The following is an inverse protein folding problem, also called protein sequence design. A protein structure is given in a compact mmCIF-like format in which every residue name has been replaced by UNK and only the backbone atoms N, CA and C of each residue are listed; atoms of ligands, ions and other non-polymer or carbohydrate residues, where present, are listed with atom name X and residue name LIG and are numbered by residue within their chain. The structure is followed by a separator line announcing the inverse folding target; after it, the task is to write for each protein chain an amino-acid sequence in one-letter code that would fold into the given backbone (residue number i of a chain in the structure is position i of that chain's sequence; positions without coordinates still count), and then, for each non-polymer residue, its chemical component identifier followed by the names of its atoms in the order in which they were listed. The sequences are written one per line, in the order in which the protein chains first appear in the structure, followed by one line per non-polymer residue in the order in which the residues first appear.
data_IF_630535665105
#
_entry.id   IF_630535665105
#
_cell.length_a   1.000
_cell.length_b   1.000
_cell.length_c   1.000
_cell.angle_alpha   90.00
_cell.angle_beta   90.00
_cell.angle_gamma   90.00
#
_symmetry.space_group_name_H-M   'P 1'
#
loop_
_entity.id
_entity.type
_entity.pdbx_description
1 polymer ?
#
# COMPACT_ATOMS: atom_id res chain seq x y z
N UNK A 1 1.89 -20.66 -82.53
CA UNK A 1 2.40 -19.14 -82.21
C UNK A 1 1.41 -18.84 -80.87
N UNK A 2 0.06 -19.95 -80.94
CA UNK A 2 -0.82 -19.98 -79.30
C UNK A 2 0.08 -20.24 -78.00
N UNK A 3 0.97 -21.42 -77.70
CA UNK A 3 1.64 -21.73 -77.12
C UNK A 3 2.35 -20.52 -76.02
N UNK A 4 3.42 -19.79 -76.53
CA UNK A 4 4.00 -18.85 -76.36
C UNK A 4 3.58 -17.76 -75.65
N UNK A 5 2.23 -17.36 -76.17
CA UNK A 5 1.88 -16.17 -75.75
C UNK A 5 0.62 -16.56 -74.64
N UNK A 6 0.51 -17.78 -74.21
CA UNK A 6 -0.12 -18.28 -72.70
C UNK A 6 0.93 -18.57 -71.54
N UNK A 7 2.26 -19.04 -71.96
CA UNK A 7 3.84 -19.00 -71.25
C UNK A 7 3.64 -17.47 -70.59
N UNK A 8 3.50 -16.53 -71.32
CA UNK A 8 3.79 -15.07 -71.79
C UNK A 8 3.29 -14.37 -70.05
N UNK A 9 1.38 -14.67 -70.26
CA UNK A 9 0.76 -14.34 -69.37
C UNK A 9 0.43 -15.25 -68.40
N UNK A 10 0.84 -16.05 -68.42
CA UNK A 10 1.35 -16.96 -67.21
C UNK A 10 2.30 -16.29 -66.11
N UNK A 11 3.25 -16.01 -67.02
CA UNK A 11 4.24 -15.11 -66.06
C UNK A 11 4.02 -13.59 -65.68
N UNK A 12 3.20 -13.29 -66.06
CA UNK A 12 3.20 -11.78 -66.09
C UNK A 12 2.26 -11.89 -64.47
N UNK A 13 1.16 -12.95 -64.62
CA UNK A 13 0.00 -13.32 -63.40
C UNK A 13 0.49 -13.74 -62.35
N UNK A 14 1.93 -14.71 -62.46
CA UNK A 14 2.61 -14.48 -61.16
C UNK A 14 3.70 -13.56 -60.62
N UNK A 15 3.80 -12.95 -61.77
CA UNK A 15 4.90 -11.33 -61.13
C UNK A 15 3.52 -10.58 -60.56
N UNK A 16 2.42 -10.40 -60.81
CA UNK A 16 1.32 -9.36 -60.11
C UNK A 16 1.35 -10.45 -58.94
N UNK A 17 1.31 -11.46 -58.83
CA UNK A 17 1.11 -12.43 -57.98
C UNK A 17 2.30 -12.44 -56.46
N UNK A 18 3.08 -12.32 -56.69
CA UNK A 18 4.32 -11.95 -56.11
C UNK A 18 4.61 -10.28 -55.39
N UNK A 19 3.73 -8.96 -56.23
CA UNK A 19 3.80 -8.00 -56.16
C UNK A 19 3.02 -7.41 -55.02
N UNK A 20 1.77 -7.97 -54.83
CA UNK A 20 0.91 -8.38 -53.81
C UNK A 20 1.21 -8.47 -52.30
N UNK A 21 1.91 -9.45 -52.24
CA UNK A 21 2.62 -10.03 -50.81
C UNK A 21 3.91 -8.84 -49.99
N UNK A 22 3.91 -8.03 -51.01
CA UNK A 22 4.93 -6.99 -50.49
C UNK A 22 4.70 -5.61 -49.61
N UNK A 23 3.39 -5.47 -50.00
CA UNK A 23 2.97 -3.97 -49.27
C UNK A 23 1.72 -4.53 -48.25
N UNK A 24 2.32 -5.31 -47.13
CA UNK A 24 1.85 -5.55 -45.74
C UNK A 24 1.79 -4.08 -45.38
N UNK A 25 0.67 -3.10 -44.73
CA UNK A 25 1.01 -2.14 -44.19
C UNK A 25 1.65 -2.31 -42.95
N UNK A 26 2.58 -1.82 -42.32
CA UNK A 26 3.20 -2.07 -40.46
C UNK A 26 1.95 -1.74 -40.22
N UNK A 27 1.27 -2.45 -39.77
CA UNK A 27 0.38 -2.54 -38.95
C UNK A 27 1.37 -2.67 -38.03
N UNK A 28 1.26 -0.53 -37.06
CA UNK A 28 2.02 -0.19 -36.29
C UNK A 28 0.87 -0.68 -34.78
N UNK A 29 0.96 -2.04 -34.28
CA UNK A 29 0.91 -2.08 -33.06
C UNK A 29 0.53 -1.46 -32.22
N UNK A 30 -0.19 -0.34 -32.25
CA UNK A 30 -0.55 1.02 -30.91
C UNK A 30 -1.27 -0.13 -29.64
N UNK A 31 -0.37 -0.57 -29.18
CA UNK A 31 -0.19 -1.41 -27.83
C UNK A 31 -1.11 -0.46 -26.91
N UNK A 32 -2.51 -1.12 -27.23
CA UNK A 32 -3.90 0.01 -26.09
C UNK A 32 -2.96 -0.40 -25.27
N UNK A 33 -2.80 0.68 -24.79
CA UNK A 33 -2.00 1.65 -23.76
C UNK A 33 -2.83 1.12 -22.14
N UNK A 34 -1.81 0.43 -21.37
CA UNK A 34 -2.64 -0.95 -20.09
C UNK A 34 -3.11 0.38 -19.08
N UNK A 35 -4.73 0.39 -19.29
CA UNK A 35 -5.71 1.94 -18.58
C UNK A 35 -5.55 1.40 -17.30
N UNK A 36 -5.86 -0.28 -16.79
CA UNK A 36 -5.93 -0.57 -15.18
C UNK A 36 -4.16 -0.24 -14.21
N UNK A 37 -4.05 0.63 -13.23
CA UNK A 37 -2.95 0.55 -12.79
C UNK A 37 -3.31 -0.59 -11.33
N UNK A 38 -2.35 -1.38 -10.91
CA UNK A 38 -2.87 -2.24 -9.58
C UNK A 38 -1.76 -1.84 -8.77
N UNK A 39 -2.66 -0.86 -7.70
CA UNK A 39 -2.02 -0.09 -6.37
C UNK A 39 -1.63 -1.03 -5.46
N UNK A 40 -1.08 -1.19 -4.89
CA UNK A 40 -0.22 -2.56 -3.67
C UNK A 40 -0.58 -0.91 -2.71
N UNK A 41 -1.34 -0.77 -1.50
CA UNK A 41 -1.29 0.04 -0.19
C UNK A 41 -1.81 -1.11 0.97
N UNK A 42 -2.14 0.14 2.05
CA UNK A 42 -2.10 -0.77 3.52
C UNK A 42 -3.58 -0.60 3.98
N UNK A 43 -4.53 -1.41 4.82
CA UNK A 43 -5.61 -1.48 5.04
C UNK A 43 -5.77 -0.02 5.77
N UNK A 44 -4.82 0.57 6.67
CA UNK A 44 -5.05 2.49 7.41
C UNK A 44 -5.36 2.62 6.51
N UNK A 45 -4.15 2.78 5.22
CA UNK A 45 -4.92 3.82 4.03
C UNK A 45 -6.02 3.81 3.48
N UNK A 46 -6.57 2.25 2.95
CA UNK A 46 -7.93 2.42 2.62
C UNK A 46 -9.03 2.67 3.99
N UNK A 47 -8.88 2.02 5.05
CA UNK A 47 -9.61 2.65 6.06
C UNK A 47 -9.54 4.07 6.10
N UNK A 48 -9.11 5.03 6.01
CA UNK A 48 -9.01 6.07 6.27
C UNK A 48 -10.14 6.67 5.81
N UNK A 49 -10.53 5.94 4.37
CA UNK A 49 -11.41 7.00 3.41
C UNK A 49 -10.28 8.19 2.16
N UNK A 50 -9.26 8.13 2.12
CA UNK A 50 -8.20 8.30 1.72
C UNK A 50 -8.50 8.70 0.27
N UNK A 51 -8.08 7.21 0.07
CA UNK A 51 -8.03 6.23 -1.31
C UNK A 51 -9.52 7.10 -2.16
N UNK A 52 -10.72 7.06 -1.39
CA UNK A 52 -12.18 7.17 -1.67
C UNK A 52 -12.05 8.59 -2.30
N UNK A 53 -11.48 9.70 -1.90
CA UNK A 53 -11.32 10.81 -2.43
C UNK A 53 -10.40 10.57 -3.66
N UNK A 54 -9.18 10.47 -3.66
CA UNK A 54 -8.12 10.52 -4.35
C UNK A 54 -8.10 10.04 -5.47
N UNK A 55 -8.47 8.42 -5.51
CA UNK A 55 -8.73 7.81 -6.68
C UNK A 55 -9.70 8.27 -7.62
N UNK A 56 -10.73 9.21 -8.03
CA UNK A 56 -11.85 9.28 -8.67
C UNK A 56 -11.37 10.51 -9.20
N UNK A 57 -10.26 11.40 -8.76
CA UNK A 57 -9.89 12.96 -9.46
C UNK A 57 -8.46 12.35 -10.38
N UNK A 58 -7.95 11.09 -9.45
CA UNK A 58 -6.77 10.57 -10.12
C UNK A 58 -7.32 10.43 -11.42
N UNK A 59 -8.42 8.87 -11.94
CA UNK A 59 -9.38 8.71 -12.99
C UNK A 59 -9.69 9.25 -14.24
N UNK A 60 -9.79 10.61 -13.30
CA UNK A 60 -10.94 11.83 -14.54
C UNK A 60 -9.51 12.40 -14.81
N UNK A 61 -8.54 13.09 -14.29
CA UNK A 61 -7.45 13.73 -14.58
C UNK A 61 -6.74 12.78 -16.01
N UNK A 62 -6.80 11.54 -15.74
CA UNK A 62 -5.88 10.56 -16.40
C UNK A 62 -6.24 9.49 -17.33
N UNK A 63 -6.96 8.99 -17.58
CA UNK A 63 -8.02 8.11 -18.11
C UNK A 63 -7.53 6.64 -17.32
N UNK A 64 -6.65 6.20 -16.35
CA UNK A 64 -6.15 5.35 -16.06
C UNK A 64 -7.53 4.92 -14.60
N UNK A 65 -7.50 3.51 -14.60
CA UNK A 65 -8.91 3.00 -13.58
C UNK A 65 -7.90 2.26 -12.62
N UNK A 66 -7.60 2.71 -11.08
CA UNK A 66 -6.56 1.83 -10.21
C UNK A 66 -7.58 0.65 -9.72
N UNK A 67 -6.72 -0.47 -9.68
CA UNK A 67 -6.91 -1.06 -8.78
C UNK A 67 -6.34 -1.62 -7.49
N UNK A 68 -6.82 -1.25 -6.34
CA UNK A 68 -6.62 -1.06 -5.23
C UNK A 68 -6.44 -2.50 -4.25
N UNK A 69 -5.19 -2.77 -4.21
CA UNK A 69 -5.10 -3.90 -2.94
C UNK A 69 -4.28 -3.88 -1.73
N UNK A 70 -5.23 -3.55 -0.72
CA UNK A 70 -5.15 -3.04 0.60
C UNK A 70 -4.86 -4.12 1.81
N UNK A 71 -3.46 -4.31 1.95
CA UNK A 71 -3.36 -5.63 2.94
C UNK A 71 -1.95 -5.12 3.66
N UNK A 72 -1.39 -5.83 4.27
CA UNK A 72 -0.55 -5.00 5.29
C UNK A 72 1.29 -5.00 4.47
N UNK A 73 1.98 -3.62 4.99
CA UNK A 73 2.79 -2.98 4.79
C UNK A 73 3.74 -4.25 4.05
N UNK A 74 4.26 -5.58 4.67
CA UNK A 74 4.93 -6.54 4.01
C UNK A 74 4.61 -7.03 2.77
N UNK A 75 2.99 -7.39 2.80
CA UNK A 75 2.50 -8.45 1.72
C UNK A 75 2.65 -7.30 0.54
N UNK A 76 2.11 -5.67 0.96
CA UNK A 76 2.29 -5.06 -0.25
C UNK A 76 3.53 -4.94 -0.55
N UNK A 77 4.59 -4.68 -0.24
CA UNK A 77 6.05 -5.01 -0.36
C UNK A 77 6.11 -6.35 -1.09
N UNK A 78 6.00 -7.20 -0.50
CA UNK A 78 5.89 -8.55 -1.37
C UNK A 78 5.22 -8.45 -3.27
N UNK A 79 4.33 -8.15 -3.03
CA UNK A 79 3.57 -7.83 -4.48
C UNK A 79 4.57 -7.38 -5.25
N UNK A 80 4.82 -5.94 -5.14
CA UNK A 80 5.92 -5.20 -5.24
C UNK A 80 7.27 -6.15 -5.77
N UNK A 81 7.45 -6.90 -5.04
CA UNK A 81 8.80 -7.99 -5.28
C UNK A 81 8.82 -9.09 -6.00
N UNK A 82 7.25 -9.23 -6.52
CA UNK A 82 6.81 -10.22 -7.49
C UNK A 82 6.47 -9.65 -9.01
N UNK A 83 6.32 -8.51 -9.10
CA UNK A 83 6.09 -7.36 -9.77
C UNK A 83 4.29 -7.83 -10.67
N UNK A 84 3.58 -8.09 -8.87
CA UNK A 84 2.26 -8.45 -9.04
C UNK A 84 1.44 -6.84 -8.85
N UNK A 85 2.06 -5.62 -8.45
CA UNK A 85 1.81 -4.19 -8.16
C UNK A 85 2.50 -3.35 -9.22
N UNK A 86 1.67 -2.36 -9.85
CA UNK A 86 2.20 -0.99 -10.75
C UNK A 86 3.09 -0.47 -9.64
N UNK A 87 2.58 0.07 -8.90
CA UNK A 87 2.55 0.89 -8.03
C UNK A 87 2.69 0.46 -6.19
N UNK A 88 3.45 1.40 -5.60
CA UNK A 88 3.09 1.23 -4.02
C UNK A 88 2.85 2.52 -3.32
N UNK A 89 1.71 2.57 -2.17
CA UNK A 89 1.31 3.25 -0.94
C UNK A 89 1.96 2.74 -0.07
N UNK A 90 2.65 2.75 0.65
CA UNK A 90 3.09 1.98 2.03
C UNK A 90 4.02 3.53 2.85
N UNK A 91 4.27 2.82 3.87
CA UNK A 91 4.50 3.84 5.68
C UNK A 91 5.62 2.88 6.42
N UNK A 92 6.87 2.13 5.60
CA UNK A 92 7.62 1.66 6.31
C UNK A 92 9.16 2.01 6.26
N UNK A 93 9.51 3.20 6.61
CA UNK A 93 10.05 3.53 5.39
C UNK A 93 11.96 2.45 5.54
N UNK A 94 12.19 1.77 6.25
CA UNK A 94 13.40 1.25 6.48
C UNK A 94 13.41 -0.20 5.51
N UNK A 95 11.91 -0.94 5.75
CA UNK A 95 11.81 -2.15 4.20
C UNK A 95 11.90 -1.40 3.14
N UNK A 96 10.74 -0.09 3.21
CA UNK A 96 11.02 0.50 1.55
C UNK A 96 12.65 0.74 0.92
N UNK A 97 13.15 1.47 2.01
CA UNK A 97 14.90 1.69 1.60
C UNK A 97 15.68 0.04 1.02
N UNK A 98 15.13 -1.03 1.45
CA UNK A 98 15.90 -2.24 1.42
C UNK A 98 15.14 -2.32 0.07
N UNK A 99 13.68 -2.50 -0.23
CA UNK A 99 13.05 -2.61 -1.37
C UNK A 99 13.46 -1.84 -2.89
N UNK A 100 13.68 -0.17 -2.72
CA UNK A 100 15.12 0.11 -3.38
C UNK A 100 16.15 -0.33 -3.59
N UNK A 101 17.18 -0.95 -2.91
CA UNK A 101 18.41 -1.08 -2.89
C UNK A 101 18.57 -2.63 -3.18
N UNK A 102 17.66 -3.36 -2.83
CA UNK A 102 17.54 -4.38 -3.74
C UNK A 102 17.19 -4.58 -5.15
N UNK A 103 16.38 -3.14 -5.80
CA UNK A 103 16.40 -2.92 -6.83
C UNK A 103 14.66 -3.23 -7.33
N UNK A 104 13.89 -3.84 -6.49
CA UNK A 104 12.63 -3.73 -6.24
C UNK A 104 11.61 -2.48 -7.21
N UNK A 105 11.71 -1.75 -6.57
CA UNK A 105 11.36 -0.35 -6.84
C UNK A 105 12.43 0.94 -7.16
N UNK A 106 11.90 1.67 -7.94
CA UNK A 106 12.17 3.70 -8.29
C UNK A 106 11.65 4.54 -7.80
N UNK A 107 12.27 5.38 -7.80
CA UNK A 107 11.54 6.85 -8.11
C UNK A 107 10.61 7.09 -6.31
N UNK A 108 11.32 6.28 -5.55
CA UNK A 108 10.66 6.62 -3.88
C UNK A 108 10.44 7.99 -3.46
N UNK A 109 8.80 8.39 -3.28
CA UNK A 109 9.13 9.90 -2.93
C UNK A 109 7.87 10.26 -1.86
N UNK A 110 8.20 10.81 -0.66
CA UNK A 110 7.73 11.59 0.00
C UNK A 110 6.16 11.98 -0.42
N UNK A 111 5.07 11.56 0.15
CA UNK A 111 3.54 11.91 -0.30
C UNK A 111 3.34 12.65 0.52
N UNK A 112 2.91 12.12 2.20
CA UNK A 112 2.34 12.54 3.28
C UNK A 112 3.50 12.00 4.71
N UNK A 113 2.76 12.69 5.76
CA UNK A 113 2.93 11.98 7.03
C UNK A 113 1.47 11.84 7.63
N UNK A 114 1.60 10.82 7.95
CA UNK A 114 0.17 10.91 9.36
C UNK A 114 1.01 10.23 10.64
N UNK A 115 0.54 10.61 11.61
CA UNK A 115 0.85 10.06 13.27
C UNK A 115 0.35 8.69 13.38
N UNK A 116 0.97 8.03 14.17
CA UNK A 116 0.65 6.73 15.36
C UNK A 116 -0.36 7.50 16.86
N UNK A 117 -1.06 7.29 17.20
CA UNK A 117 -1.93 7.83 18.41
C UNK A 117 -1.95 5.87 18.85
N UNK A 118 -1.99 6.47 20.49
CA UNK A 118 -1.93 5.79 21.56
C UNK A 118 -3.94 5.68 21.90
N UNK A 119 -5.02 5.49 21.69
CA UNK A 119 -6.23 4.72 21.89
C UNK A 119 -6.54 3.96 23.27
N UNK A 120 -7.65 4.25 23.75
CA UNK A 120 -8.08 3.77 24.71
C UNK A 120 -9.50 4.03 25.61
N UNK A 121 -10.14 3.36 26.31
CA UNK A 121 -11.30 3.91 26.98
C UNK A 121 -11.06 5.50 27.86
N UNK A 122 -12.38 5.76 27.71
CA UNK A 122 -12.15 7.45 28.93
C UNK A 122 -11.85 6.91 30.13
N UNK A 123 -11.90 5.71 30.53
CA UNK A 123 -11.93 6.16 31.91
C UNK A 123 -10.35 5.28 32.65
N UNK A 124 -9.09 5.37 31.55
CA UNK A 124 -7.68 5.55 31.33
C UNK A 124 -7.72 4.58 32.48
N UNK A 125 -7.58 3.51 32.40
CA UNK A 125 -7.58 2.60 34.01
C UNK A 125 -5.88 2.79 34.36
N UNK A 126 -4.53 2.96 33.28
CA UNK A 126 -3.18 2.80 32.93
C UNK A 126 -3.00 3.86 33.40
N UNK A 127 -3.56 5.46 33.50
CA UNK A 127 -3.56 6.88 33.25
C UNK A 127 -2.08 6.68 32.50
N UNK A 128 -2.86 7.11 31.46
CA UNK A 128 -1.63 7.53 30.56
C UNK A 128 -2.03 8.86 29.66
N UNK A 129 -3.12 9.40 29.65
CA UNK A 129 -3.66 10.68 29.74
C UNK A 129 -2.44 11.63 29.84
N UNK A 130 -2.10 12.17 28.74
CA UNK A 130 -1.14 13.54 28.76
C UNK A 130 0.49 13.17 29.08
N UNK A 131 0.86 11.81 29.30
CA UNK A 131 2.21 11.03 29.51
C UNK A 131 2.88 11.56 27.66
N UNK A 132 3.98 12.39 27.53
CA UNK A 132 4.78 12.54 26.62
C UNK A 132 5.43 11.22 26.04
N UNK A 133 6.21 10.67 26.58
CA UNK A 133 6.86 10.02 26.13
C UNK A 133 6.01 8.52 26.24
N UNK A 134 5.84 8.29 24.79
CA UNK A 134 5.11 7.19 24.40
C UNK A 134 5.94 5.37 25.11
N UNK A 135 6.97 5.02 25.07
CA UNK A 135 7.72 4.37 25.67
C UNK A 135 7.01 4.17 26.82
N UNK A 136 6.82 5.40 28.29
CA UNK A 136 6.26 5.14 29.38
C UNK A 136 4.80 4.96 29.50
N UNK A 137 4.14 5.60 28.06
CA UNK A 137 2.40 5.25 28.28
C UNK A 137 2.44 3.12 28.28
N UNK A 138 4.04 2.85 26.97
CA UNK A 138 3.60 1.51 26.74
C UNK A 138 3.95 0.91 28.37
N UNK A 139 4.71 1.09 29.23
CA UNK A 139 4.98 0.76 30.41
C UNK A 139 3.73 1.03 31.41
N UNK A 140 3.40 1.61 31.19
CA UNK A 140 2.15 1.86 32.32
C UNK A 140 0.71 0.98 31.49
N UNK A 141 0.66 1.00 30.56
CA UNK A 141 -0.22 -0.27 30.42
C UNK A 141 0.55 -1.74 30.58
N UNK A 142 1.65 -1.88 30.20
CA UNK A 142 1.78 -3.21 31.10
C UNK A 142 1.56 -3.22 32.66
N UNK A 143 2.39 -2.62 33.39
CA UNK A 143 2.35 -2.20 35.09
C UNK A 143 0.90 -2.52 34.89
N UNK A 144 -0.35 -1.85 34.17
CA UNK A 144 -1.48 -1.87 35.00
C UNK A 144 -2.11 -3.42 34.47
N UNK A 145 -1.76 -4.11 33.62
CA UNK A 145 -1.84 -5.51 32.91
C UNK A 145 -2.99 -5.28 32.22
N UNK A 146 -3.81 -3.86 31.88
CA UNK A 146 -5.00 -3.93 31.01
C UNK A 146 -4.97 -4.22 29.74
N UNK A 147 -6.23 -5.02 28.56
CA UNK A 147 -5.66 -5.36 27.72
C UNK A 147 -5.29 -4.18 26.64
N UNK A 148 -4.44 -4.84 25.75
CA UNK A 148 -3.34 -3.91 24.96
C UNK A 148 -4.45 -5.04 23.64
N UNK A 149 -4.72 -4.38 22.18
CA UNK A 149 -5.06 -5.32 21.37
C UNK A 149 -4.24 -4.93 20.32
N UNK A 150 -3.31 -5.77 20.20
CA UNK A 150 -2.13 -5.37 18.71
C UNK A 150 -3.07 -6.15 17.30
N UNK A 151 -2.54 -5.39 16.35
CA UNK A 151 -2.81 -5.97 15.35
C UNK A 151 -2.15 -7.26 14.81
N UNK A 152 -1.22 -7.97 15.40
CA UNK A 152 -0.77 -9.01 14.84
C UNK A 152 -0.14 -9.40 13.39
N UNK A 153 -0.41 -8.39 12.52
CA UNK A 153 -0.59 -9.24 11.26
C UNK A 153 0.27 -8.99 10.31
N UNK A 154 1.72 -8.11 11.08
CA UNK A 154 3.03 -8.09 10.60
C UNK A 154 2.97 -6.63 9.47
N UNK A 155 2.31 -5.66 10.01
CA UNK A 155 1.40 -4.59 9.30
C UNK A 155 2.74 -3.51 9.65
N UNK A 156 2.72 -2.26 9.13
CA UNK A 156 3.26 -1.31 9.44
C UNK A 156 3.37 -0.59 10.84
N UNK A 157 2.15 -0.70 11.26
CA UNK A 157 1.35 -0.63 12.74
C UNK A 157 1.87 -0.97 13.60
N UNK A 158 2.00 -3.14 13.33
CA UNK A 158 2.32 -3.94 14.33
C UNK A 158 3.95 -4.09 14.22
N UNK A 159 4.76 -3.41 13.25
CA UNK A 159 6.00 -3.51 13.19
C UNK A 159 6.32 -2.29 14.05
N UNK A 160 6.06 -0.78 13.90
CA UNK A 160 5.93 0.15 14.89
C UNK A 160 5.73 -0.16 16.59
N UNK A 161 4.81 -0.64 16.41
CA UNK A 161 4.13 -1.24 18.02
C UNK A 161 4.92 -2.14 18.44
N UNK A 162 5.68 -3.12 17.56
CA UNK A 162 7.09 -4.12 18.00
C UNK A 162 8.24 -3.10 18.84
N UNK A 163 8.06 -2.04 18.11
CA UNK A 163 9.42 -1.37 17.91
C UNK A 163 9.27 -0.08 19.64
N UNK A 164 8.20 -0.12 19.81
CA UNK A 164 8.04 0.92 21.08
C UNK A 164 7.83 -0.09 22.16
N UNK A 165 7.52 -1.37 22.17
CA UNK A 165 7.50 -2.68 23.23
C UNK A 165 9.34 -2.93 23.18
N UNK A 166 9.63 -2.85 22.36
CA UNK A 166 11.69 -2.60 22.36
C UNK A 166 12.19 -1.79 23.07
N UNK A 167 11.68 -0.50 22.61
CA UNK A 167 12.26 0.56 23.35
C UNK A 167 11.94 0.65 24.30
N UNK A 168 10.88 0.57 25.28
CA UNK A 168 10.32 0.34 26.47
C UNK A 168 11.12 -0.81 27.47
N UNK A 169 11.67 -1.62 26.24
CA UNK A 169 12.42 -2.71 27.23
C UNK A 169 11.53 -3.65 27.94
N UNK A 170 10.06 -4.49 27.37
CA UNK A 170 9.62 -5.00 27.99
C UNK A 170 8.64 -5.94 27.13
N UNK A 171 8.88 -7.18 27.88
CA UNK A 171 8.57 -8.31 27.56
C UNK A 171 6.94 -8.31 27.00
N UNK A 172 5.72 -8.94 26.74
CA UNK A 172 4.46 -8.66 26.23
C UNK A 172 3.94 -9.87 25.43
N UNK A 173 4.97 -10.40 24.75
CA UNK A 173 4.34 -11.86 24.18
C UNK A 173 4.03 -12.76 24.86
N UNK A 174 3.04 -13.55 24.90
CA UNK A 174 2.64 -14.68 25.49
C UNK A 174 1.56 -14.04 27.18
N UNK A 175 1.56 -12.16 27.54
CA UNK A 175 1.19 -11.93 28.64
C UNK A 175 -0.91 -11.85 28.62
N UNK A 176 -1.45 -12.44 28.96
CA UNK A 176 -2.88 -12.55 28.72
C UNK A 176 -3.49 -10.83 28.62
N UNK A 177 -2.73 -10.31 29.34
CA UNK A 177 -3.36 -8.59 28.96
C UNK A 177 -2.66 -8.54 27.37
N UNK A 178 -2.03 -8.86 26.56
CA UNK A 178 -1.44 -8.59 25.05
C UNK A 178 -2.49 -9.38 23.90
N UNK A 179 -3.37 -9.01 23.17
CA UNK A 179 -3.92 -9.80 22.53
C UNK A 179 -3.78 -9.34 20.95
N UNK A 180 -3.36 -10.44 20.05
CA UNK A 180 -3.19 -10.11 18.90
C UNK A 180 -4.58 -10.57 17.63
N UNK A 181 -5.24 -9.62 17.12
CA UNK A 181 -6.45 -9.93 16.10
C UNK A 181 -6.01 -10.35 15.20
N UNK A 182 -4.63 -10.11 14.20
CA UNK A 182 -4.53 -10.91 13.09
C UNK A 182 -5.22 -10.06 12.12
N UNK A 183 -5.92 -8.84 12.23
CA UNK A 183 -6.84 -8.00 11.34
C UNK A 183 -6.29 -6.71 11.11
N UNK A 184 -6.92 -5.76 9.91
CA UNK A 184 -6.95 -5.26 9.44
C UNK A 184 -7.04 -3.85 10.53
N UNK A 185 -6.48 -2.12 10.47
CA UNK A 185 -6.39 -1.35 11.39
C UNK A 185 -7.80 -0.83 11.81
N UNK A 186 -9.14 -0.73 11.34
CA UNK A 186 -10.60 -0.43 11.50
C UNK A 186 -10.86 -1.42 11.86
N UNK A 187 -10.76 -2.93 11.88
CA UNK A 187 -11.38 -4.40 12.38
C UNK A 187 -11.12 -4.21 13.76
N UNK A 188 -9.17 -3.81 14.19
CA UNK A 188 -8.61 -3.78 15.16
C UNK A 188 -9.33 -2.76 16.11
N UNK A 189 -9.49 -1.63 15.81
CA UNK A 189 -10.11 -0.82 16.32
C UNK A 189 -11.58 -1.06 16.95
N UNK A 190 -12.35 -1.47 16.13
CA UNK A 190 -13.33 -2.39 16.84
C UNK A 190 -13.49 -3.17 17.75
N UNK A 191 -12.69 -4.02 17.66
CA UNK A 191 -11.83 -5.13 18.96
C UNK A 191 -11.75 -4.28 19.90
N UNK A 192 -11.04 -3.44 20.09
CA UNK A 192 -10.44 -2.73 20.96
C UNK A 192 -11.43 -1.85 21.51
N UNK A 193 -12.46 -1.09 20.80
CA UNK A 193 -13.49 -0.15 21.32
C UNK A 193 -14.66 -1.65 22.30
N UNK A 194 -14.73 -2.36 21.54
CA UNK A 194 -15.54 -3.26 22.22
C UNK A 194 -15.18 -3.95 23.82
N UNK A 195 -14.01 -4.49 23.80
CA UNK A 195 -13.16 -4.74 24.95
C UNK A 195 -12.79 -3.48 25.94
N UNK A 196 -12.77 -2.62 25.43
CA UNK A 196 -12.23 -1.40 26.40
C UNK A 196 -11.19 -1.46 26.03
N UNK A 197 -10.39 -1.98 25.55
CA UNK A 197 -8.87 -1.97 25.44
C UNK A 197 -7.75 -0.74 25.02
N UNK A 198 -6.61 -0.83 25.64
CA UNK A 198 -5.63 -0.01 24.56
C UNK A 198 -5.33 -0.94 23.15
N UNK A 199 -4.88 0.68 22.49
CA UNK A 199 -4.02 0.13 21.16
C UNK A 199 -3.87 1.43 20.64
N UNK A 200 -2.63 0.83 19.81
CA UNK A 200 -1.83 1.58 18.88
C UNK A 200 -2.84 1.78 17.08
N UNK A 201 -3.11 3.11 16.98
CA UNK A 201 -3.58 3.38 16.06
C UNK A 201 -3.05 4.37 15.09
N UNK A 202 -3.05 4.32 13.66
CA UNK A 202 -3.14 5.73 12.91
C UNK A 202 -3.94 6.31 13.51
N UNK A 203 -4.24 7.91 13.39
CA UNK A 203 -4.43 8.72 13.10
C UNK A 203 -6.13 8.90 12.22
N UNK A 204 -5.41 8.84 11.09
CA UNK A 204 -6.53 8.66 9.78
C UNK A 204 -7.52 7.82 9.96
N UNK A 205 -7.36 6.50 10.20
CA UNK A 205 -8.09 5.66 10.71
C UNK A 205 -9.35 5.59 11.72
N UNK A 206 -8.62 6.22 12.61
CA UNK A 206 -9.19 6.56 13.89
C UNK A 206 -10.42 7.49 13.73
N UNK A 207 -9.84 8.59 12.84
CA UNK A 207 -11.01 9.70 12.52
C UNK A 207 -11.89 9.36 11.99
N UNK A 208 -11.74 8.36 10.88
CA UNK A 208 -12.56 7.97 9.68
C UNK A 208 -13.78 6.82 10.50
N UNK A 209 -13.41 6.23 11.80
CA UNK A 209 -14.40 5.88 12.61
C UNK A 209 -14.54 5.91 14.02
N UNK A 210 -14.12 7.33 14.24
CA UNK A 210 -14.29 7.81 15.45
C UNK A 210 -15.97 7.74 16.15
N UNK A 211 -16.45 8.32 15.11
CA UNK A 211 -18.63 8.21 15.39
C UNK A 211 -18.72 6.77 15.87
N UNK A 212 -17.69 5.46 15.74
CA UNK A 212 -18.59 4.19 16.12
C UNK A 212 -17.68 3.94 17.02
N UNK A 213 -16.87 4.15 17.56
CA UNK A 213 -15.64 3.76 18.30
C UNK A 213 -15.80 4.77 20.32
N UNK A 214 -15.80 3.87 21.03
CA UNK A 214 -15.80 3.78 22.59
C UNK A 214 -14.41 4.08 22.82
N UNK A 215 -13.64 4.63 22.18
CA UNK A 215 -12.40 5.08 22.23
C UNK A 215 -11.75 6.16 22.65
N UNK A 216 -10.90 7.08 23.11
CA UNK A 216 -10.21 8.03 23.00
C UNK A 216 -9.11 8.22 22.76
N UNK A 217 -8.28 9.50 22.42
CA UNK A 217 -7.05 9.54 22.23
C UNK A 217 -6.44 9.78 23.32
N UNK A 218 -5.11 9.22 23.81
CA UNK A 218 -4.51 9.24 25.41
C UNK A 218 -3.38 9.63 25.40
N UNK A 219 -2.79 9.07 24.11
CA UNK A 219 -1.28 9.75 23.64
C UNK A 219 -0.83 9.78 22.42
N UNK A 220 -0.43 11.10 22.38
CA UNK A 220 0.05 11.66 20.82
C UNK A 220 1.46 12.09 20.75
N UNK A 221 1.95 12.28 19.52
CA UNK A 221 2.96 13.76 19.94
C UNK A 221 3.92 13.54 19.42
N UNK A 222 4.11 12.09 20.42
CA UNK A 222 5.91 11.93 20.36
C UNK A 222 6.71 11.78 18.55
N UNK A 223 7.60 11.92 18.96
CA UNK A 223 8.65 12.16 17.50
C UNK A 223 8.66 9.95 17.12
N UNK A 224 8.54 9.30 17.96
CA UNK A 224 8.28 7.98 17.87
C UNK A 224 7.21 7.38 16.75
N UNK A 225 5.83 8.58 17.16
CA UNK A 225 4.71 8.19 16.36
C UNK A 225 4.77 8.70 15.31
N UNK A 226 5.76 9.45 14.34
CA UNK A 226 5.88 10.04 13.18
C UNK A 226 5.30 8.63 12.15
N UNK A 227 4.42 8.85 11.54
CA UNK A 227 4.34 7.42 10.32
C UNK A 227 4.19 8.09 8.99
N UNK A 228 5.51 8.26 8.19
CA UNK A 228 5.69 8.62 6.92
C UNK A 228 5.67 8.29 5.66
N UNK A 229 4.35 8.27 4.86
CA UNK A 229 4.04 7.72 3.68
C UNK A 229 5.24 7.78 1.89
N UNK A 230 5.22 6.75 1.73
CA UNK A 230 5.74 7.21 0.74
C UNK A 230 5.59 6.58 -1.03
N UNK A 231 4.88 6.93 -2.14
CA UNK A 231 4.99 6.23 -2.86
C UNK A 231 6.16 5.82 -3.88
N UNK A 232 6.21 4.32 -4.69
CA UNK A 232 6.86 3.57 -5.11
C UNK A 232 6.63 2.67 -6.47
N UNK A 233 6.97 3.67 -7.14
CA UNK A 233 7.04 3.02 -8.47
C UNK A 233 7.84 1.54 -8.34
N UNK A 234 7.12 0.07 -9.00
CA UNK A 234 7.80 -0.83 -9.38
C UNK A 234 8.59 -0.78 -10.48
N UNK A 235 10.13 -1.76 -10.33
CA UNK A 235 10.86 -1.51 -11.33
C UNK A 235 10.58 -2.26 -12.69
N UNK A 236 10.46 -0.96 -13.62
CA UNK A 236 10.41 -1.93 -15.00
C UNK A 236 11.29 -2.34 -15.80
N UNK A 237 12.50 -2.27 -14.92
CA UNK A 237 13.71 -3.08 -15.47
C UNK A 237 13.88 -4.48 -15.35
N UNK A 238 12.94 -4.85 -14.19
CA UNK A 238 13.16 -6.21 -13.16
C UNK A 238 11.83 -6.75 -13.77
N UNK A 239 10.81 -6.17 -14.09
CA UNK A 239 9.19 -6.41 -14.01
C UNK A 239 8.68 -5.84 -15.77
N UNK A 240 9.12 -6.22 -16.52
CA UNK A 240 8.70 -5.85 -17.88
C UNK A 240 6.93 -5.41 -17.86
N UNK A 241 6.92 -6.81 -17.59
CA UNK A 241 5.11 -6.66 -17.66
C UNK A 241 3.96 -5.72 -16.52
N UNK A 242 4.73 -4.90 -15.25
CA UNK A 242 3.91 -3.81 -15.14
C UNK A 242 3.72 -2.65 -15.83
N UNK A 243 2.71 -1.69 -15.29
CA UNK A 243 2.17 -0.30 -16.27
C UNK A 243 3.17 0.57 -15.83
N UNK A 244 4.14 0.73 -16.26
CA UNK A 244 5.04 1.74 -15.92
C UNK A 244 4.53 3.23 -16.36
N UNK A 245 3.95 3.00 -17.26
CA UNK A 245 3.01 4.56 -17.73
C UNK A 245 2.44 4.98 -16.78
N UNK A 246 1.38 3.67 -15.97
CA UNK A 246 0.31 4.04 -15.03
C UNK A 246 0.89 4.15 -13.87
N UNK A 247 1.85 3.38 -13.20
CA UNK A 247 2.67 3.05 -11.83
C UNK A 247 3.32 4.97 -12.15
N UNK A 248 4.15 5.31 -13.21
CA UNK A 248 4.69 6.75 -12.76
C UNK A 248 3.74 7.66 -12.92
N UNK A 249 2.21 7.76 -13.57
CA UNK A 249 0.90 9.01 -13.42
C UNK A 249 0.36 9.06 -12.23
N UNK A 250 0.48 7.78 -11.40
CA UNK A 250 -0.06 7.68 -10.16
C UNK A 250 0.84 8.65 -9.04
N UNK A 251 2.15 8.46 -9.27
CA UNK A 251 3.14 8.68 -8.71
C UNK A 251 3.38 10.24 -8.51
N UNK A 252 3.00 10.66 -9.64
CA UNK A 252 3.13 11.35 -10.10
C UNK A 252 1.68 12.89 -9.94
N UNK A 253 0.67 11.79 -9.63
CA UNK A 253 -0.28 12.79 -8.88
C UNK A 253 -0.20 12.75 -7.55
N UNK A 254 0.10 12.17 -6.69
CA UNK A 254 0.42 12.17 -4.94
C UNK A 254 1.56 12.88 -5.12
#
# INVERSE_FOLDING_TARGET
MKRKNFLKNLFIMMAALLIVVVAQPSVNQVFAQQKNVILATTTSTQDSGLLDVLIPVFEKKTGYFVKTIAVGSGQAMAMGQKGEADVLLVHSPDAEKKFIADGFGVNRRLVMHNDFIVVGPSSDPAKIKGVKSTTEVFKKIAAAQYPFISRGDNSGTHAKEKAIWKAAALKYEGEKWYQQTGLGMGQTLNVASEKKAYTLADRGTYLALKKRLNLDILAEGDAILLNIYHVIEVNPAKFPKVNTAGGKAFADFM
#
